data_IF_804316868458
#
_entry.id   IF_804316868458
#
_cell.length_a   1.000
_cell.length_b   1.000
_cell.length_c   1.000
_cell.angle_alpha   90.00
_cell.angle_beta   90.00
_cell.angle_gamma   90.00
#
_symmetry.space_group_name_H-M   'P 1'
#
loop_
_entity.id
_entity.type
_entity.pdbx_description
1 polymer ?
#
# COMPACT_ATOMS: atom_id res chain seq x y z
N UNK A 1 -14.68 22.06 3.52
CA UNK A 1 -13.09 21.33 3.00
C UNK A 1 -14.40 19.87 1.91
N UNK A 2 -13.79 20.02 0.40
CA UNK A 2 -14.44 19.16 -0.31
C UNK A 2 -13.81 17.47 0.10
N UNK A 3 -14.72 17.09 0.50
CA UNK A 3 -14.00 15.54 0.27
C UNK A 3 -13.41 14.46 -0.81
N UNK A 4 -12.49 14.69 -0.62
CA UNK A 4 -11.34 14.60 -2.13
C UNK A 4 -11.37 12.66 -1.83
N UNK A 5 -11.75 12.03 -0.76
CA UNK A 5 -11.42 10.20 -0.60
C UNK A 5 -12.88 10.06 0.57
N UNK A 6 -13.62 9.10 0.14
CA UNK A 6 -14.79 8.21 0.70
C UNK A 6 -13.91 6.92 0.69
N UNK A 7 -14.57 6.73 2.27
CA UNK A 7 -14.67 5.76 3.30
C UNK A 7 -15.45 4.81 3.31
N UNK A 8 -15.50 3.46 3.05
CA UNK A 8 -16.56 2.51 3.54
C UNK A 8 -16.00 1.58 4.34
N UNK A 9 -16.43 0.86 5.10
CA UNK A 9 -16.26 -0.10 5.67
C UNK A 9 -17.64 -1.31 5.89
N UNK A 10 -16.88 -2.78 5.51
CA UNK A 10 -17.37 -3.72 5.56
C UNK A 10 -16.88 -5.01 5.79
N UNK A 11 -17.40 -6.00 6.53
CA UNK A 11 -16.76 -7.20 6.92
C UNK A 11 -15.14 -7.48 7.05
N UNK A 12 -14.58 -6.61 8.00
CA UNK A 12 -13.21 -6.27 8.19
C UNK A 12 -12.48 -5.51 7.56
N UNK A 13 -12.96 -5.32 6.22
CA UNK A 13 -12.30 -4.60 4.65
C UNK A 13 -12.84 -3.15 5.57
N UNK A 14 -11.46 -2.36 5.05
CA UNK A 14 -11.81 -1.07 5.15
C UNK A 14 -11.46 -0.59 3.42
N UNK A 15 -12.52 0.15 2.78
CA UNK A 15 -11.77 0.77 1.50
C UNK A 15 -11.56 2.46 1.47
N UNK A 16 -10.55 2.98 0.94
CA UNK A 16 -10.50 4.16 1.02
C UNK A 16 -10.18 4.17 -0.73
N UNK A 17 -11.75 5.00 -1.09
CA UNK A 17 -11.68 5.15 -2.44
C UNK A 17 -11.22 6.98 -2.70
N UNK A 18 -10.37 6.86 -3.70
CA UNK A 18 -9.92 8.25 -4.23
C UNK A 18 -10.32 8.49 -5.25
N UNK A 19 -11.29 10.29 -4.62
CA UNK A 19 -12.32 10.77 -5.56
C UNK A 19 -11.88 12.00 -5.86
N UNK A 20 -10.67 12.29 -6.34
CA UNK A 20 -10.30 13.85 -7.03
C UNK A 20 -10.22 13.68 -8.21
N UNK A 21 -11.47 13.92 -9.33
CA UNK A 21 -11.28 13.98 -10.89
C UNK A 21 -10.66 15.49 -11.10
N UNK A 22 -9.90 15.06 -12.74
CA UNK A 22 -9.85 13.53 -13.03
C UNK A 22 -9.28 12.11 -12.84
N UNK A 23 -8.05 12.37 -12.16
CA UNK A 23 -6.90 12.10 -12.29
C UNK A 23 -6.26 11.58 -10.65
N UNK A 24 -7.10 12.00 -9.97
CA UNK A 24 -6.44 11.58 -8.55
C UNK A 24 -5.36 12.38 -8.12
N UNK A 25 -4.73 13.61 -8.69
CA UNK A 25 -3.51 13.90 -8.41
C UNK A 25 -3.26 14.70 -6.79
N UNK A 26 -2.13 14.70 -6.76
CA UNK A 26 -1.82 14.75 -5.01
C UNK A 26 -1.86 16.15 -4.57
N UNK A 27 -2.76 16.71 -4.07
CA UNK A 27 -2.80 18.01 -3.74
C UNK A 27 -2.25 17.82 -2.48
N UNK A 28 -1.87 19.03 -1.85
CA UNK A 28 -2.06 18.91 -0.29
C UNK A 28 -3.08 18.81 0.74
N UNK A 29 -4.20 19.03 -0.30
CA UNK A 29 -5.33 18.85 0.68
C UNK A 29 -5.66 17.35 0.57
N UNK A 30 -5.31 16.61 -0.25
CA UNK A 30 -5.67 15.67 -0.47
C UNK A 30 -4.33 14.48 -0.16
N UNK A 31 -3.62 15.16 0.61
CA UNK A 31 -2.30 14.23 1.26
C UNK A 31 -2.55 14.59 2.57
N UNK A 32 -3.62 15.75 2.84
CA UNK A 32 -4.11 15.86 4.61
C UNK A 32 -5.13 14.83 5.09
N UNK A 33 -6.18 15.18 4.03
CA UNK A 33 -7.01 13.82 4.41
C UNK A 33 -6.77 12.44 3.96
N UNK A 34 -5.80 11.59 2.85
CA UNK A 34 -4.85 10.58 3.43
C UNK A 34 -4.45 9.92 4.72
N UNK A 35 -3.95 11.32 4.70
CA UNK A 35 -2.73 11.04 6.48
C UNK A 35 -3.99 11.06 7.42
N UNK A 36 -5.08 11.48 7.30
CA UNK A 36 -5.98 11.79 8.80
C UNK A 36 -7.08 10.41 8.76
N UNK A 37 -6.93 9.42 7.70
CA UNK A 37 -7.77 8.58 7.19
C UNK A 37 -6.74 7.20 7.72
N UNK A 38 -5.59 7.21 7.42
CA UNK A 38 -4.76 6.19 7.51
C UNK A 38 -4.26 6.39 9.19
N UNK A 39 -4.20 7.24 9.94
CA UNK A 39 -3.76 7.74 11.54
C UNK A 39 -5.65 7.38 11.93
N UNK A 40 -6.12 7.02 11.54
CA UNK A 40 -7.86 6.43 12.01
C UNK A 40 -7.96 5.17 11.47
N UNK A 41 -7.43 4.30 10.85
CA UNK A 41 -7.10 3.36 10.44
C UNK A 41 -6.35 2.49 11.12
N UNK A 42 -5.18 3.10 11.65
CA UNK A 42 -4.02 2.22 12.24
C UNK A 42 -4.69 2.35 14.00
N UNK A 43 -5.65 2.69 14.28
CA UNK A 43 -6.09 3.06 15.63
C UNK A 43 -7.45 1.91 15.17
N UNK A 44 -7.87 1.48 14.67
CA UNK A 44 -9.04 0.66 14.29
C UNK A 44 -8.87 -0.96 14.38
N UNK A 45 -9.32 -1.52 15.81
CA UNK A 45 -9.48 -2.78 15.85
C UNK A 45 -10.15 -3.43 15.45
N UNK A 46 -10.93 -2.91 14.80
CA UNK A 46 -12.20 -3.75 14.02
C UNK A 46 -11.33 -3.95 12.48
N UNK A 47 -10.61 -3.53 12.04
CA UNK A 47 -10.02 -3.21 10.55
C UNK A 47 -9.29 -4.54 10.54
N UNK A 48 -9.45 -5.22 9.43
CA UNK A 48 -8.65 -6.63 9.25
C UNK A 48 -7.32 -6.32 7.96
N UNK A 49 -7.94 -5.22 6.91
CA UNK A 49 -7.35 -5.12 5.53
C UNK A 49 -8.27 -4.10 5.36
N UNK A 50 -6.74 -3.03 4.71
CA UNK A 50 -7.02 -1.91 3.79
C UNK A 50 -7.19 -2.23 2.41
N UNK A 51 -8.38 -1.99 1.37
CA UNK A 51 -7.95 -1.65 -0.14
C UNK A 51 -8.28 -0.45 -0.58
N UNK A 52 -7.17 0.11 -1.17
CA UNK A 52 -6.93 1.45 -1.08
C UNK A 52 -7.56 1.21 -3.04
N UNK A 53 -8.45 2.64 -3.82
CA UNK A 53 -9.05 2.22 -4.99
C UNK A 53 -9.34 3.57 -5.22
N UNK A 54 -9.37 3.37 -6.61
CA UNK A 54 -9.74 4.82 -7.61
C UNK A 54 -11.16 5.14 -7.98
N UNK A 55 -11.91 5.82 -7.39
CA UNK A 55 -13.42 6.10 -7.35
C UNK A 55 -13.53 7.40 -8.88
N UNK A 56 -12.42 7.46 -9.79
CA UNK A 56 -12.45 7.90 -11.17
C UNK A 56 -11.87 6.78 -11.68
N UNK A 57 -11.21 7.33 -13.52
CA UNK A 57 -11.01 6.27 -14.29
C UNK A 57 -9.28 5.71 -14.05
N UNK A 58 -8.43 6.95 -13.18
CA UNK A 58 -7.34 6.55 -13.04
C UNK A 58 -7.15 6.29 -11.08
N UNK A 59 -5.52 5.56 -11.12
CA UNK A 59 -5.85 5.30 -9.72
C UNK A 59 -5.22 6.65 -9.43
N UNK A 60 -3.99 7.13 -9.79
CA UNK A 60 -3.61 8.33 -9.19
C UNK A 60 -2.56 8.59 -9.88
N UNK A 61 -2.24 10.67 -10.24
CA UNK A 61 -1.64 10.69 -12.02
C UNK A 61 -0.67 11.32 -11.09
N UNK A 62 0.15 11.07 -9.84
CA UNK A 62 0.75 11.45 -9.06
C UNK A 62 0.69 13.20 -8.91
N UNK A 63 1.94 13.74 -8.48
CA UNK A 63 1.38 15.50 -7.80
C UNK A 63 1.09 16.05 -8.65
N UNK A 64 0.42 17.29 -7.73
CA UNK A 64 -0.61 18.62 -8.85
C UNK A 64 0.39 19.46 -8.98
N UNK A 65 1.06 18.88 -10.52
CA UNK A 65 1.55 19.98 -11.09
C UNK A 65 1.33 21.31 -11.33
N UNK A 66 0.07 21.66 -10.94
CA UNK A 66 -0.67 22.76 -11.19
C UNK A 66 -0.35 24.03 -9.61
N UNK A 67 -0.47 22.69 -8.60
CA UNK A 67 -0.40 23.35 -7.47
C UNK A 67 1.32 23.84 -6.98
N UNK A 68 1.96 22.53 -7.35
CA UNK A 68 3.55 22.69 -7.41
C UNK A 68 4.15 23.82 -8.42
N UNK A 69 3.97 24.07 -9.69
CA UNK A 69 3.81 25.18 -10.21
C UNK A 69 3.94 26.62 -9.68
N UNK A 70 3.39 26.53 -8.29
CA UNK A 70 3.23 28.29 -7.74
C UNK A 70 3.70 28.17 -6.54
N UNK A 71 4.24 26.91 -6.30
CA UNK A 71 5.17 26.80 -4.78
C UNK A 71 6.59 27.53 -4.81
N UNK A 72 6.88 28.23 -3.88
CA UNK A 72 8.29 28.65 -3.43
C UNK A 72 8.83 27.37 -3.65
N UNK A 73 10.36 27.19 -3.42
CA UNK A 73 10.99 25.69 -3.10
C UNK A 73 10.87 25.47 -1.92
N UNK A 74 10.49 26.37 -0.72
CA UNK A 74 10.67 25.90 0.48
C UNK A 74 9.37 25.15 0.84
N UNK A 75 8.30 25.99 0.03
CA UNK A 75 6.60 25.66 0.27
C UNK A 75 7.07 23.96 -0.49
N UNK A 76 8.04 24.17 -1.70
CA UNK A 76 7.94 22.50 -2.60
C UNK A 76 8.76 21.35 -1.47
N UNK A 77 9.53 21.93 -0.57
CA UNK A 77 10.05 20.72 0.50
C UNK A 77 9.22 20.24 0.86
N UNK A 78 8.66 21.55 1.72
CA UNK A 78 7.59 21.39 2.75
C UNK A 78 6.71 20.10 2.50
N UNK A 79 6.22 20.54 1.05
CA UNK A 79 5.20 19.54 0.25
C UNK A 79 5.32 18.07 0.07
N UNK A 80 7.21 18.28 -0.48
CA UNK A 80 7.55 16.92 0.12
C UNK A 80 7.65 16.17 0.91
N UNK A 81 7.76 16.86 2.38
CA UNK A 81 7.70 15.94 3.84
C UNK A 81 6.00 15.78 3.97
N UNK A 82 5.73 16.65 3.82
CA UNK A 82 4.06 15.83 4.11
C UNK A 82 3.99 14.72 2.87
N UNK A 83 4.14 14.77 1.84
CA UNK A 83 4.04 13.69 1.05
C UNK A 83 4.75 12.64 1.57
N UNK A 84 6.01 12.42 1.93
CA UNK A 84 6.55 11.64 2.67
C UNK A 84 5.77 10.90 4.16
N UNK A 85 5.67 11.56 4.82
CA UNK A 85 4.98 11.52 5.88
C UNK A 85 3.84 10.63 6.14
N UNK A 86 2.73 11.14 5.19
CA UNK A 86 1.65 10.54 4.69
C UNK A 86 2.11 9.06 4.64
N UNK A 87 2.51 8.55 3.45
CA UNK A 87 3.36 7.25 2.91
C UNK A 87 3.83 6.32 3.46
N UNK A 88 4.48 6.83 4.71
CA UNK A 88 5.75 6.19 5.91
C UNK A 88 3.94 5.77 6.65
N UNK A 89 2.89 6.21 7.07
CA UNK A 89 2.10 5.99 7.71
C UNK A 89 1.06 5.05 7.23
N UNK A 90 1.18 5.17 5.18
CA UNK A 90 0.79 4.03 5.14
C UNK A 90 1.44 2.97 5.15
N UNK A 91 2.57 2.81 4.72
CA UNK A 91 3.34 1.50 5.17
C UNK A 91 3.93 0.98 6.30
N UNK A 92 3.37 2.00 7.12
CA UNK A 92 3.30 1.23 8.76
C UNK A 92 2.16 0.64 8.92
N UNK A 93 0.68 0.93 8.55
CA UNK A 93 -0.43 0.42 8.56
C UNK A 93 -0.12 -1.04 9.01
N UNK A 94 -0.73 -1.20 10.46
CA UNK A 94 -0.32 -2.36 11.27
C UNK A 94 -0.74 -3.61 10.51
N UNK A 95 -2.69 -3.69 9.76
CA UNK A 95 -2.83 -4.61 9.05
C UNK A 95 -2.30 -4.58 7.55
N UNK A 96 -2.53 -5.63 6.51
CA UNK A 96 -2.40 -5.49 5.13
C UNK A 96 -3.17 -4.45 4.04
N UNK A 97 -2.25 -4.32 3.21
CA UNK A 97 -2.57 -3.35 2.21
C UNK A 97 -2.64 -3.58 0.67
N UNK A 98 -3.72 -3.74 0.39
CA UNK A 98 -3.54 -3.63 -1.23
C UNK A 98 -3.55 -2.54 -1.94
N UNK A 99 -3.23 -1.92 -2.82
CA UNK A 99 -3.32 -1.12 -3.91
C UNK A 99 -4.16 -1.65 -4.94
N UNK A 100 -5.49 -1.40 -5.47
CA UNK A 100 -6.47 -2.07 -6.84
C UNK A 100 -5.73 -0.50 -7.80
N UNK A 101 -5.40 -1.20 -8.21
CA UNK A 101 -4.92 -0.15 -9.58
C UNK A 101 -5.37 0.04 -10.89
N UNK A 102 -6.28 0.38 -11.17
CA UNK A 102 -7.16 0.79 -12.47
C UNK A 102 -6.40 2.03 -13.52
N UNK A 103 -6.34 1.93 -14.74
CA UNK A 103 -6.32 3.34 -15.91
C UNK A 103 -4.41 3.48 -15.58
N UNK A 104 -4.27 5.17 -14.82
CA UNK A 104 -3.01 5.53 -14.49
C UNK A 104 -2.17 5.66 -13.89
N UNK A 105 -1.47 5.10 -13.15
CA UNK A 105 -1.09 4.76 -11.58
C UNK A 105 0.94 5.19 -11.58
N UNK A 106 1.16 6.71 -11.74
CA UNK A 106 2.15 7.64 -11.80
C UNK A 106 2.56 8.35 -10.80
N UNK A 107 4.15 8.32 -10.89
CA UNK A 107 5.29 9.28 -9.92
C UNK A 107 4.10 9.11 -8.40
N UNK A 108 4.03 10.19 -8.00
CA UNK A 108 3.69 9.84 -6.81
C UNK A 108 2.51 9.01 -6.47
N UNK A 109 1.44 8.84 -7.25
CA UNK A 109 0.58 7.49 -7.51
C UNK A 109 1.04 6.25 -7.51
N UNK A 110 2.52 6.10 -8.41
CA UNK A 110 2.89 4.72 -8.13
C UNK A 110 3.75 4.55 -7.25
N UNK A 111 4.27 5.77 -6.75
CA UNK A 111 4.68 5.93 -5.10
C UNK A 111 3.99 5.46 -3.83
N UNK A 112 2.77 5.70 -4.06
CA UNK A 112 1.51 5.40 -2.73
C UNK A 112 1.14 3.86 -3.11
N UNK A 113 1.54 3.55 -4.23
CA UNK A 113 1.02 1.81 -4.70
C UNK A 113 1.72 1.22 -4.11
N UNK A 114 3.65 1.53 -4.06
CA UNK A 114 4.91 0.72 -3.83
C UNK A 114 4.71 1.29 -1.59
N UNK A 115 3.61 1.91 -1.44
CA UNK A 115 3.74 1.73 0.10
C UNK A 115 2.37 0.91 0.70
N UNK A 116 1.65 -0.14 -0.04
CA UNK A 116 0.85 -1.42 -0.03
C UNK A 116 1.57 -2.34 0.00
N UNK A 117 1.23 -3.44 0.73
CA UNK A 117 1.39 -4.88 0.80
C UNK A 117 1.71 -5.09 -0.70
N UNK A 118 0.63 -4.87 -0.80
CA UNK A 118 0.24 -6.05 -2.37
C UNK A 118 -0.52 -4.77 -3.26
N UNK A 119 -0.35 -5.35 -4.67
CA UNK A 119 -0.69 -4.34 -5.94
C UNK A 119 -1.12 -5.34 -6.85
N UNK A 120 -2.06 -4.86 -7.25
CA UNK A 120 -3.19 -5.95 -8.16
C UNK A 120 -3.46 -4.46 -9.39
N UNK A 121 -3.13 -4.93 -10.61
CA UNK A 121 -3.74 -3.94 -11.67
C UNK A 121 -4.97 -4.58 -12.45
N UNK A 122 -5.70 -3.61 -13.05
CA UNK A 122 -6.16 -3.85 -13.81
C UNK A 122 -5.62 -4.21 -15.32
N UNK A 123 -5.54 -5.49 -16.46
CA UNK A 123 -5.24 -5.73 -17.58
C UNK A 123 -4.72 -4.25 -18.36
N UNK A 124 -5.65 -3.46 -18.66
CA UNK A 124 -5.82 -2.18 -19.16
C UNK A 124 -4.85 -0.77 -18.31
N UNK A 125 -4.50 -1.54 -17.06
CA UNK A 125 -4.09 -0.51 -16.22
C UNK A 125 -2.44 -0.47 -16.65
N UNK A 126 -1.70 0.99 -16.26
CA UNK A 126 0.15 1.37 -16.32
C UNK A 126 0.51 1.98 -15.21
N UNK A 127 1.74 1.47 -14.89
CA UNK A 127 2.26 2.39 -14.14
C UNK A 127 3.52 2.77 -14.74
N UNK A 128 4.08 3.83 -13.47
CA UNK A 128 5.55 4.48 -14.15
C UNK A 128 6.07 5.78 -13.25
N UNK A 129 7.15 6.09 -13.82
CA UNK A 129 7.91 6.99 -12.83
C UNK A 129 8.50 8.09 -14.03
N UNK A 130 7.56 9.18 -14.14
CA UNK A 130 7.81 9.75 -15.32
C UNK A 130 8.69 11.06 -15.10
N UNK A 131 9.15 11.49 -13.36
CA UNK A 131 9.72 12.28 -12.76
C UNK A 131 10.94 13.08 -13.72
N UNK A 132 12.01 11.75 -13.98
CA UNK A 132 13.20 12.12 -14.84
C UNK A 132 12.67 13.09 -16.15
N UNK A 133 12.23 12.61 -17.07
CA UNK A 133 11.56 13.42 -18.12
C UNK A 133 10.77 14.89 -17.90
N UNK A 134 10.39 15.20 -16.48
CA UNK A 134 10.35 16.44 -15.99
C UNK A 134 11.48 17.47 -14.82
N UNK A 135 12.57 16.58 -15.01
CA UNK A 135 13.66 17.43 -14.48
C UNK A 135 13.84 17.07 -12.62
N UNK A 136 13.29 16.18 -12.25
CA UNK A 136 13.08 15.90 -10.93
C UNK A 136 13.30 14.49 -10.88
N UNK A 137 13.94 13.79 -9.51
CA UNK A 137 13.21 12.49 -9.32
C UNK A 137 12.30 11.30 -8.32
N UNK A 138 11.39 10.45 -8.18
CA UNK A 138 10.84 10.30 -7.69
C UNK A 138 11.33 10.60 -6.07
N UNK A 139 10.42 11.54 -5.02
CA UNK A 139 10.88 12.33 -4.01
C UNK A 139 10.21 11.55 -2.89
N UNK A 140 9.22 10.81 -3.02
CA UNK A 140 8.77 10.19 -2.10
C UNK A 140 8.42 8.52 -1.83
N UNK A 141 9.58 7.89 -1.76
CA UNK A 141 10.45 7.00 -1.64
C UNK A 141 10.37 5.85 -2.78
N UNK A 142 10.19 6.27 -4.44
CA UNK A 142 9.97 5.32 -5.37
C UNK A 142 11.54 4.89 -6.01
N UNK A 143 12.78 5.67 -5.44
CA UNK A 143 13.63 5.03 -5.56
C UNK A 143 14.32 4.66 -4.70
N UNK A 144 13.69 4.48 -3.20
CA UNK A 144 13.92 3.21 -2.04
C UNK A 144 13.20 2.33 -2.13
N UNK A 145 12.04 2.29 -2.22
CA UNK A 145 10.59 1.08 -2.50
C UNK A 145 10.76 0.07 -3.59
N UNK A 146 10.88 0.71 -4.69
CA UNK A 146 11.32 0.00 -5.90
C UNK A 146 12.22 -1.05 -6.12
N UNK A 147 13.79 -0.62 -5.92
CA UNK A 147 14.52 -1.46 -5.90
C UNK A 147 14.92 -2.98 -4.70
N UNK A 148 13.33 -2.87 -3.58
CA UNK A 148 13.60 -3.90 -2.61
C UNK A 148 12.38 -4.43 -3.25
N UNK A 149 11.92 -4.26 -4.38
CA UNK A 149 10.24 -5.51 -5.06
C UNK A 149 11.13 -5.72 -6.19
N UNK A 150 12.10 -5.14 -6.69
CA UNK A 150 12.71 -5.65 -8.25
C UNK A 150 14.26 -5.88 -7.82
N UNK A 151 14.71 -5.78 -8.58
CA UNK A 151 16.60 -5.10 -8.64
C UNK A 151 17.43 -4.11 -9.30
N UNK A 152 18.15 -4.03 -8.68
CA UNK A 152 19.03 -2.32 -8.95
C UNK A 152 18.72 -1.99 -10.20
N UNK A 153 19.14 -3.06 -11.23
CA UNK A 153 19.02 -2.69 -12.87
C UNK A 153 17.49 -2.73 -13.62
N UNK A 154 16.41 -3.33 -13.24
CA UNK A 154 15.59 -2.94 -13.28
C UNK A 154 14.77 -1.69 -12.78
N UNK A 155 14.93 -1.18 -11.63
CA UNK A 155 14.05 -0.12 -10.83
C UNK A 155 15.47 0.87 -11.69
N UNK A 156 16.45 1.25 -11.99
CA UNK A 156 17.22 2.11 -12.59
C UNK A 156 16.22 2.26 -14.41
N UNK A 157 15.79 1.14 -14.95
CA UNK A 157 15.36 1.44 -16.60
C UNK A 157 13.77 2.10 -16.00
N UNK A 158 12.82 1.58 -14.70
CA UNK A 158 11.82 1.82 -15.38
C UNK A 158 11.70 3.78 -14.84
N UNK A 159 12.72 3.95 -13.56
CA UNK A 159 13.28 5.63 -13.22
C UNK A 159 13.41 6.02 -14.64
N UNK A 160 14.58 5.26 -15.09
CA UNK A 160 15.51 6.52 -16.30
C UNK A 160 15.05 6.61 -17.53
N UNK A 161 14.22 5.42 -17.74
CA UNK A 161 13.35 5.61 -19.00
C UNK A 161 12.19 6.24 -18.85
N UNK A 162 11.60 6.90 -17.96
CA UNK A 162 10.70 7.41 -17.48
C UNK A 162 9.24 7.43 -18.30
N UNK A 163 9.33 5.92 -18.69
CA UNK A 163 7.92 5.22 -19.67
C UNK A 163 6.66 4.94 -18.62
N UNK A 164 5.63 4.77 -19.24
CA UNK A 164 4.36 3.61 -18.51
C UNK A 164 4.75 2.34 -19.22
N UNK A 165 4.84 1.27 -17.94
CA UNK A 165 4.80 0.31 -17.62
C UNK A 165 3.40 -0.84 -17.92
N UNK A 166 2.93 -1.74 -18.65
CA UNK A 166 2.00 -2.35 -18.77
C UNK A 166 1.66 -2.92 -17.71
N UNK A 167 0.84 -3.71 -16.85
CA UNK A 167 0.50 -4.47 -15.71
C UNK A 167 1.21 -6.20 -15.87
N UNK A 168 1.44 -6.14 -17.63
CA UNK A 168 2.16 -7.81 -17.82
C UNK A 168 3.50 -7.65 -17.52
N UNK A 169 4.28 -5.79 -18.00
CA UNK A 169 5.75 -5.85 -17.95
C UNK A 169 5.96 -5.66 -16.30
N UNK A 170 4.43 -5.03 -15.52
CA UNK A 170 4.66 -5.23 -13.82
C UNK A 170 4.64 -6.41 -13.17
N UNK A 171 3.90 -7.05 -13.25
CA UNK A 171 4.02 -8.39 -13.05
C UNK A 171 5.28 -9.29 -13.18
N UNK A 172 5.67 -9.04 -14.49
CA UNK A 172 6.92 -9.83 -14.96
C UNK A 172 8.34 -9.31 -13.68
N UNK A 173 8.37 -7.81 -13.99
CA UNK A 173 9.41 -7.36 -12.87
C UNK A 173 8.81 -7.22 -11.24
N UNK A 174 8.06 -7.61 -10.97
CA UNK A 174 7.48 -7.97 -9.82
C UNK A 174 7.07 -6.40 -9.46
N UNK A 175 6.80 -5.64 -9.70
CA UNK A 175 6.14 -4.10 -9.65
C UNK A 175 4.46 -4.16 -9.26
N UNK A 176 3.81 -5.28 -9.87
CA UNK A 176 2.79 -5.60 -9.35
C UNK A 176 2.93 -7.09 -8.71
N UNK A 177 1.66 -7.78 -7.73
CA UNK A 177 1.68 -9.03 -7.34
C UNK A 177 0.54 -9.67 -8.05
N UNK A 178 -0.41 -8.95 -8.96
CA UNK A 178 -1.49 -9.63 -9.53
C UNK A 178 -2.21 -8.93 -10.56
N UNK A 179 -2.74 -9.72 -11.46
CA UNK A 179 -3.33 -8.88 -12.83
C UNK A 179 -5.13 -9.31 -12.62
N UNK A 180 -5.77 -8.42 -12.54
CA UNK A 180 -7.52 -8.77 -12.60
C UNK A 180 -7.73 -8.15 -14.14
N UNK A 181 -8.85 -8.93 -14.50
CA UNK A 181 -9.40 -8.67 -15.78
C UNK A 181 -10.20 -7.09 -15.38
N UNK A 182 -10.21 -6.71 -16.60
CA UNK A 182 -10.88 -5.01 -16.72
C UNK A 182 -12.05 -5.43 -16.10
N UNK A 183 -12.77 -4.78 -14.77
CA UNK A 183 -13.64 -4.21 -14.50
C UNK A 183 -13.90 -4.95 -13.25
N UNK A 184 -13.05 -6.16 -13.12
CA UNK A 184 -12.89 -7.00 -11.96
C UNK A 184 -12.19 -6.45 -10.75
N UNK A 185 -11.40 -5.57 -10.77
CA UNK A 185 -10.43 -5.39 -9.90
C UNK A 185 -10.72 -4.91 -8.55
N UNK A 186 -11.88 -4.73 -7.81
CA UNK A 186 -12.27 -4.75 -6.80
C UNK A 186 -13.02 -5.99 -6.70
N UNK A 187 -13.54 -7.04 -6.97
CA UNK A 187 -13.74 -8.67 -7.02
C UNK A 187 -12.56 -9.26 -6.75
N UNK A 188 -11.51 -8.91 -7.71
CA UNK A 188 -10.64 -9.54 -7.21
C UNK A 188 -9.43 -9.31 -6.04
N UNK A 189 -9.77 -7.61 -6.06
CA UNK A 189 -9.18 -7.17 -4.76
C UNK A 189 -9.66 -8.09 -3.36
N UNK A 190 -10.82 -7.96 -2.93
CA UNK A 190 -11.81 -8.63 -2.02
C UNK A 190 -11.17 -10.34 -1.89
N UNK A 191 -11.20 -10.91 -2.94
CA UNK A 191 -11.05 -12.33 -3.06
C UNK A 191 -9.64 -12.69 -2.69
N UNK A 192 -8.62 -11.61 -2.42
CA UNK A 192 -7.27 -11.82 -2.17
C UNK A 192 -7.39 -11.16 -0.37
N UNK A 193 -8.24 -10.28 -0.23
CA UNK A 193 -8.26 -9.65 1.41
C UNK A 193 -8.90 -10.80 2.24
N UNK A 194 -10.28 -11.99 1.01
CA UNK A 194 -10.45 -12.84 2.22
C UNK A 194 -9.70 -14.01 2.98
N UNK A 195 -8.94 -14.26 1.39
CA UNK A 195 -8.45 -14.71 1.66
C UNK A 195 -7.04 -14.89 2.76
N UNK A 196 -6.35 -13.50 2.97
CA UNK A 196 -5.87 -13.30 3.99
C UNK A 196 -6.54 -13.34 5.22
N UNK A 197 -7.78 -12.65 5.20
CA UNK A 197 -8.59 -13.04 6.54
C UNK A 197 -9.18 -14.24 7.08
N UNK A 198 -8.83 -15.52 6.39
CA UNK A 198 -9.08 -16.78 7.14
C UNK A 198 -8.08 -16.84 8.23
N UNK A 199 -7.16 -16.19 8.01
CA UNK A 199 -6.09 -16.23 8.97
C UNK A 199 -5.78 -15.19 10.44
N UNK A 200 -5.24 -15.51 11.81
CA UNK A 200 -5.56 -15.14 12.60
C UNK A 200 -5.18 -13.59 12.72
N UNK A 201 -5.89 -12.44 13.10
CA UNK A 201 -5.40 -11.01 12.65
C UNK A 201 -4.51 -11.18 13.14
N UNK A 202 -4.16 -11.16 14.49
CA UNK A 202 -3.17 -10.91 15.18
C UNK A 202 -1.61 -11.38 14.94
N UNK A 203 -1.89 -12.52 14.29
CA UNK A 203 -0.37 -13.13 13.41
C UNK A 203 -0.23 -12.29 12.34
N UNK A 204 -1.02 -12.29 11.29
CA UNK A 204 -1.21 -11.45 10.61
C UNK A 204 0.27 -10.33 11.07
N UNK A 205 -0.37 -9.46 11.55
CA UNK A 205 0.02 -8.25 12.29
C UNK A 205 1.49 -8.21 12.61
N UNK A 206 1.94 -9.20 13.41
CA UNK A 206 3.06 -10.12 14.20
C UNK A 206 3.92 -10.05 13.02
N UNK A 207 3.16 -11.16 11.88
CA UNK A 207 3.91 -11.24 10.88
C UNK A 207 5.05 -9.86 9.53
N UNK A 208 3.73 -9.37 9.48
CA UNK A 208 4.29 -7.66 8.66
C UNK A 208 4.83 -7.22 9.30
N UNK A 209 4.92 -6.79 10.83
CA UNK A 209 5.59 -6.30 11.27
C UNK A 209 7.15 -7.09 11.66
N UNK A 210 7.23 -7.98 11.71
CA UNK A 210 8.18 -9.09 11.45
C UNK A 210 9.10 -8.94 9.86
N UNK A 211 8.65 -9.13 8.95
CA UNK A 211 8.65 -9.15 7.85
C UNK A 211 9.46 -7.68 7.13
N UNK A 212 8.75 -6.40 7.89
CA UNK A 212 8.95 -5.07 7.08
C UNK A 212 10.26 -4.88 8.00
N UNK A 213 10.25 -4.74 9.44
CA UNK A 213 11.95 -4.90 9.88
C UNK A 213 12.77 -5.98 9.45
N UNK A 214 12.51 -6.93 8.69
CA UNK A 214 13.81 -7.36 8.29
C UNK A 214 14.31 -7.56 7.04
N UNK A 215 13.82 -6.24 6.31
CA UNK A 215 14.78 -5.22 5.10
C UNK A 215 15.47 -3.81 5.99
N UNK A 216 15.31 -3.65 6.80
CA UNK A 216 15.89 -2.39 7.93
C UNK A 216 17.43 -2.51 8.57
N UNK A 217 17.61 -4.15 8.29
CA UNK A 217 18.94 -4.37 8.72
C UNK A 217 19.24 -5.72 7.87
N UNK A 218 20.80 -5.97 7.70
CA UNK A 218 21.35 -6.83 7.02
C UNK A 218 22.13 -7.98 8.33
N UNK A 219 21.56 -7.72 9.53
CA UNK A 219 22.36 -9.04 10.31
C UNK A 219 21.30 -10.02 10.87
N UNK A 220 21.31 -10.60 10.48
CA UNK A 220 20.51 -12.00 10.47
C UNK A 220 20.13 -12.42 11.75
N UNK A 221 20.93 -12.20 12.89
CA UNK A 221 20.90 -12.19 14.52
C UNK A 221 20.04 -11.15 14.71
N UNK A 222 20.55 -10.12 15.03
CA UNK A 222 19.57 -8.69 14.91
C UNK A 222 17.95 -9.01 14.43
N UNK A 223 17.53 -9.38 12.87
CA UNK A 223 16.03 -10.22 12.26
C UNK A 223 15.66 -11.02 12.80
N UNK A 224 16.42 -12.20 13.71
CA UNK A 224 15.97 -13.19 14.32
C UNK A 224 15.54 -13.14 15.65
N UNK A 225 15.83 -11.45 16.24
CA UNK A 225 15.68 -11.07 17.19
C UNK A 225 14.36 -10.31 17.52
N UNK A 226 14.22 -9.84 16.32
CA UNK A 226 12.93 -9.10 15.97
C UNK A 226 11.79 -10.19 15.40
N UNK A 227 11.80 -10.89 15.07
CA UNK A 227 10.75 -11.99 14.58
C UNK A 227 10.63 -12.50 16.06
N UNK A 228 11.21 -12.91 16.93
CA UNK A 228 11.19 -13.91 17.97
C UNK A 228 10.26 -12.72 19.44
N UNK A 229 10.63 -11.21 19.12
CA UNK A 229 9.89 -10.22 19.61
C UNK A 229 8.22 -10.38 18.98
N UNK A 230 8.18 -10.60 17.62
CA UNK A 230 6.88 -10.19 17.23
C UNK A 230 5.95 -11.70 17.81
N UNK A 231 7.05 -13.06 17.34
CA UNK A 231 6.10 -14.13 17.43
C UNK A 231 5.81 -14.35 19.17
N UNK A 232 6.49 -13.69 19.89
CA UNK A 232 6.44 -13.50 21.19
C UNK A 232 4.59 -12.96 21.80
N UNK A 233 4.31 -12.07 20.77
CA UNK A 233 3.33 -11.09 20.90
C UNK A 233 1.68 -12.31 20.21
N UNK A 234 2.23 -13.53 19.62
CA UNK A 234 1.00 -13.96 19.37
C UNK A 234 0.80 -15.25 20.41
N UNK A 235 2.17 -15.75 21.48
CA UNK A 235 1.81 -16.87 22.88
C UNK A 235 0.48 -16.84 23.24
N UNK A 236 0.03 -15.42 23.74
CA UNK A 236 -0.54 -15.53 24.67
C UNK A 236 -2.41 -15.14 24.36
N UNK A 237 -2.51 -15.02 22.86
CA UNK A 237 -3.26 -14.65 22.61
C UNK A 237 -4.71 -15.92 22.13
N UNK A 238 -6.36 -14.88 22.38
CA UNK A 238 -6.93 -16.27 22.60
C UNK A 238 -7.27 -17.14 20.85
N UNK A 239 -6.67 -16.20 20.04
CA UNK A 239 -6.84 -16.95 18.68
C UNK A 239 -5.76 -18.09 18.66
N UNK A 240 -4.74 -17.77 19.32
CA UNK A 240 -3.78 -19.18 19.21
C UNK A 240 -4.40 -20.20 19.90
N UNK A 241 -5.11 -20.20 21.21
CA UNK A 241 -6.07 -21.43 22.07
C UNK A 241 -7.19 -21.98 21.40
N UNK A 242 -8.20 -21.21 20.18
CA UNK A 242 -8.84 -21.17 19.59
C UNK A 242 -7.96 -22.20 18.51
N UNK A 243 -6.79 -21.70 17.79
CA UNK A 243 -6.41 -22.78 16.93
C UNK A 243 -6.35 -23.91 17.02
N UNK A 244 -5.63 -24.22 18.13
CA UNK A 244 -5.11 -25.44 19.20
C UNK A 244 -6.73 -26.26 19.20
N UNK A 245 -7.78 -25.66 20.05
CA UNK A 245 -9.12 -26.29 19.58
C UNK A 245 -9.64 -26.66 18.57
N UNK A 246 -9.49 -25.89 17.36
CA UNK A 246 -10.37 -25.83 15.94
C UNK A 246 -9.17 -27.14 15.81
N UNK A 247 -8.17 -27.30 15.61
CA UNK A 247 -7.32 -28.13 15.19
C UNK A 247 -7.68 -29.75 15.72
N UNK A 248 -7.99 -29.56 17.02
CA UNK A 248 -8.27 -31.28 17.84
C UNK A 248 -9.86 -31.29 17.79
N UNK A 249 -10.39 -30.52 17.10
CA UNK A 249 -11.98 -31.05 16.57
C UNK A 249 -12.01 -31.04 15.00
N UNK A 250 -10.82 -30.55 14.53
CA UNK A 250 -11.53 -30.71 12.85
C UNK A 250 -12.39 -29.77 12.77
N UNK A 251 -12.72 -28.71 13.14
CA UNK A 251 -13.05 -27.51 12.50
C UNK A 251 -12.08 -26.32 12.18
N UNK A 252 -13.05 -25.34 11.28
CA UNK A 252 -12.38 -24.41 10.89
C UNK A 252 -11.96 -23.20 12.20
N UNK A 253 -11.38 -22.77 12.56
CA UNK A 253 -10.80 -21.55 13.90
C UNK A 253 -11.85 -20.36 13.65
N UNK A 254 -12.48 -19.76 14.92
CA UNK A 254 -13.08 -18.36 14.43
C UNK A 254 -12.52 -17.78 15.72
N UNK A 255 -11.64 -16.41 14.68
CA UNK A 255 -10.51 -15.57 14.92
C UNK A 255 -11.65 -14.48 15.32
N UNK A 256 -11.13 -13.51 16.71
CA UNK A 256 -11.46 -12.63 17.23
C UNK A 256 -10.64 -11.25 17.41
N UNK A 257 -9.15 -11.71 17.42
CA UNK A 257 -8.19 -10.36 17.43
C UNK A 257 -8.01 -9.77 18.81
N UNK A 258 -7.92 -11.25 19.56
CA UNK A 258 -7.67 -10.72 20.98
C UNK A 258 -6.72 -12.24 21.62
#
# INVERSE_FOLDING_TARGET
MQKLIKTNYQDGIFFVGLDRPPENALSLDFIEQLTLIFEEINNNKDCRIVIINSLVNNFCAGADLKERKIMSLENADLALDKLNNCFNIIESCPVPTIAAINGFCLGGGAELALCCDFRIMEESATIGFPEVSIGIIPGAGGTQRLPKLTNISTAKYWIFSARKFTSEEALEDKVTDFIAPDGELIETSIELAEELMQNAPLSIIASKESINKSIETNNIKEALLNERRCYRKTLNTKDRIEALNAFSEKRKPKWRGQ
#
